data_IF_487503503750
#
_entry.id   IF_487503503750
#
_cell.length_a   1.000
_cell.length_b   1.000
_cell.length_c   1.000
_cell.angle_alpha   90.00
_cell.angle_beta   90.00
_cell.angle_gamma   90.00
#
_symmetry.space_group_name_H-M   'P 1'
#
loop_
_entity.id
_entity.type
_entity.pdbx_description
1 polymer ?
#
# COMPACT_ATOMS: atom_id res chain seq x y z
N UNK A 1 12.73 -13.97 -20.40
CA UNK A 1 11.40 -13.27 -19.86
C UNK A 1 11.22 -12.48 -18.86
N UNK A 2 11.71 -12.91 -17.96
CA UNK A 2 11.78 -12.39 -16.30
C UNK A 2 13.04 -11.55 -16.46
N UNK A 3 14.21 -11.94 -16.86
CA UNK A 3 15.53 -11.10 -17.03
C UNK A 3 15.28 -10.38 -18.14
N UNK A 4 14.96 -10.69 -19.11
CA UNK A 4 14.80 -9.10 -20.58
C UNK A 4 13.87 -8.22 -19.81
N UNK A 5 12.56 -8.45 -18.50
CA UNK A 5 12.27 -7.48 -18.76
C UNK A 5 12.68 -6.50 -17.55
N UNK A 6 13.57 -7.18 -16.65
CA UNK A 6 14.25 -6.46 -16.09
C UNK A 6 15.85 -6.27 -16.35
N UNK A 7 16.03 -6.49 -17.70
CA UNK A 7 17.36 -5.76 -18.65
C UNK A 7 16.07 -4.25 -19.01
N UNK A 8 15.09 -4.12 -19.50
CA UNK A 8 14.46 -3.50 -20.00
C UNK A 8 14.16 -2.36 -18.67
N UNK A 9 13.68 -2.67 -17.88
CA UNK A 9 13.59 -1.64 -17.08
C UNK A 9 14.84 -1.23 -16.47
N UNK A 10 15.54 -1.71 -16.43
CA UNK A 10 17.02 -0.87 -16.24
C UNK A 10 17.23 0.11 -16.89
N UNK A 11 16.91 -0.32 -18.38
CA UNK A 11 17.29 0.50 -19.60
C UNK A 11 16.53 1.25 -19.92
N UNK A 12 15.81 1.57 -19.10
CA UNK A 12 14.36 3.14 -18.95
C UNK A 12 15.14 4.01 -18.20
N UNK A 13 15.87 3.42 -17.01
CA UNK A 13 15.78 4.22 -15.70
C UNK A 13 16.80 5.73 -16.37
N UNK A 14 15.91 6.95 -15.94
CA UNK A 14 16.52 8.11 -16.31
C UNK A 14 16.55 8.86 -17.67
N UNK A 15 15.54 8.28 -18.24
CA UNK A 15 14.81 8.54 -19.37
C UNK A 15 13.45 9.16 -19.09
N UNK A 16 13.16 10.36 -20.40
CA UNK A 16 12.12 10.65 -20.43
C UNK A 16 10.78 9.93 -20.28
N UNK A 17 11.10 8.71 -20.33
CA UNK A 17 10.14 7.71 -20.86
C UNK A 17 10.01 6.65 -19.09
N UNK A 18 10.89 7.20 -18.30
CA UNK A 18 10.70 6.65 -17.08
C UNK A 18 9.98 7.16 -16.11
N UNK A 19 9.89 8.42 -15.72
CA UNK A 19 8.43 9.27 -15.19
C UNK A 19 7.55 8.74 -15.97
N UNK A 20 7.19 9.05 -17.32
CA UNK A 20 5.72 8.58 -17.52
C UNK A 20 5.57 6.90 -17.51
N UNK A 21 6.15 6.13 -17.02
CA UNK A 21 6.22 4.62 -16.74
C UNK A 21 5.88 4.57 -15.22
N UNK A 22 6.63 5.12 -14.33
CA UNK A 22 6.27 5.51 -13.16
C UNK A 22 5.20 6.20 -12.69
N UNK A 23 4.34 6.87 -13.01
CA UNK A 23 2.76 7.28 -13.19
C UNK A 23 2.38 6.63 -13.85
N UNK A 24 2.11 5.88 -14.78
CA UNK A 24 1.08 4.72 -14.85
C UNK A 24 1.34 3.58 -13.62
N UNK A 25 2.02 3.22 -13.31
CA UNK A 25 2.51 2.12 -12.77
C UNK A 25 1.82 2.78 -11.10
N UNK A 26 2.09 4.08 -10.73
CA UNK A 26 1.70 4.58 -9.91
C UNK A 26 0.04 4.57 -9.87
N UNK A 27 -0.89 4.75 -10.94
CA UNK A 27 -2.24 4.42 -10.98
C UNK A 27 -2.55 3.16 -11.05
N UNK A 28 -2.06 2.28 -12.10
CA UNK A 28 -2.10 1.23 -11.71
C UNK A 28 -2.08 0.13 -10.14
N UNK A 29 -1.34 0.79 -9.36
CA UNK A 29 -0.95 0.71 -7.71
C UNK A 29 -2.19 0.79 -6.99
N UNK A 30 -2.38 2.31 -7.35
CA UNK A 30 -4.02 2.68 -7.06
C UNK A 30 -5.35 1.73 -7.34
N UNK A 31 -5.22 1.79 -8.47
CA UNK A 31 -6.05 0.27 -8.66
C UNK A 31 -6.67 -0.76 -8.39
N UNK A 32 -5.16 -1.57 -8.23
CA UNK A 32 -5.03 -2.94 -7.58
C UNK A 32 -4.94 -2.84 -6.40
N UNK A 33 -4.48 -1.48 -5.60
CA UNK A 33 -4.58 -1.24 -4.13
C UNK A 33 -6.41 -1.35 -3.68
N UNK A 34 -7.02 -0.17 -4.30
CA UNK A 34 -8.60 -0.32 -4.41
C UNK A 34 -9.45 -2.00 -4.48
N UNK A 35 -8.90 -2.73 -5.55
CA UNK A 35 -9.27 -4.29 -5.93
C UNK A 35 -9.31 -4.80 -4.35
N UNK A 36 -7.75 -4.56 -4.30
CA UNK A 36 -7.39 -5.82 -3.35
C UNK A 36 -8.18 -5.51 -1.76
N UNK A 37 -7.98 -3.76 -1.15
CA UNK A 37 -8.82 -3.48 -0.20
C UNK A 37 -10.56 -3.87 -0.44
N UNK A 38 -10.86 -3.90 -1.68
CA UNK A 38 -12.46 -4.61 -1.94
C UNK A 38 -12.87 -5.87 -1.61
N UNK A 39 -11.70 -6.58 -1.89
CA UNK A 39 -11.41 -8.06 -1.69
C UNK A 39 -10.93 -8.26 -0.29
N UNK A 40 -10.56 -7.51 0.37
CA UNK A 40 -10.54 -7.91 1.82
C UNK A 40 -11.78 -7.63 3.13
N UNK A 41 -12.51 -6.73 1.91
CA UNK A 41 -14.09 -6.21 2.65
C UNK A 41 -14.79 -7.66 2.79
N UNK A 42 -15.63 -8.14 3.90
CA UNK A 42 -16.10 -8.92 3.63
C UNK A 42 -16.12 -9.70 4.72
N UNK A 43 -17.13 -11.15 5.20
CA UNK A 43 -17.35 -11.49 5.92
C UNK A 43 -17.03 -12.72 6.60
N UNK A 44 -15.34 -12.67 6.31
CA UNK A 44 -14.38 -13.21 7.37
C UNK A 44 -13.58 -12.32 7.95
N UNK A 45 -12.79 -13.22 9.09
CA UNK A 45 -12.13 -12.75 10.12
C UNK A 45 -11.12 -11.87 9.28
N UNK A 46 -10.21 -10.78 9.45
CA UNK A 46 -9.69 -10.18 9.08
C UNK A 46 -8.15 -10.81 8.91
N UNK A 47 -7.74 -11.29 9.97
CA UNK A 47 -6.32 -12.25 9.91
C UNK A 47 -6.16 -13.60 9.55
N UNK A 48 -7.47 -14.61 9.37
CA UNK A 48 -7.73 -15.62 8.64
C UNK A 48 -7.57 -15.04 6.78
N UNK A 49 -7.97 -14.00 6.23
CA UNK A 49 -8.22 -13.77 5.30
C UNK A 49 -7.31 -13.30 4.90
N UNK A 50 -6.47 -12.26 5.36
CA UNK A 50 -4.59 -12.35 4.86
C UNK A 50 -4.28 -13.31 5.23
N UNK A 51 -4.30 -14.40 6.14
CA UNK A 51 -3.24 -15.38 6.16
C UNK A 51 -3.74 -16.93 4.68
N UNK A 52 -4.76 -16.72 4.65
CA UNK A 52 -4.85 -16.82 3.33
C UNK A 52 -4.57 -16.34 2.14
N UNK A 53 -3.93 -14.84 1.95
CA UNK A 53 -3.42 -14.60 1.23
C UNK A 53 -1.84 -15.02 0.83
N UNK A 54 -1.35 -14.64 2.16
CA UNK A 54 -0.14 -14.66 2.52
C UNK A 54 0.54 -16.26 2.05
N UNK A 55 -0.65 -17.22 2.27
CA UNK A 55 -0.14 -18.63 1.84
C UNK A 55 0.02 -18.81 0.39
N UNK A 56 -1.16 -18.39 -0.45
CA UNK A 56 -1.15 -18.03 -1.61
C UNK A 56 0.40 -17.48 -2.36
N UNK A 57 0.19 -16.35 -1.60
CA UNK A 57 1.63 -14.99 -1.74
C UNK A 57 2.65 -16.20 -1.87
N UNK A 58 2.86 -16.31 -0.98
CA UNK A 58 4.07 -17.62 -0.19
C UNK A 58 4.52 -18.75 -1.34
N UNK A 59 3.83 -19.37 -1.29
CA UNK A 59 3.62 -20.79 -2.89
C UNK A 59 3.59 -19.89 -4.07
N UNK A 60 3.92 -18.73 -4.34
CA UNK A 60 4.03 -18.31 -5.83
C UNK A 60 5.46 -17.43 -5.80
N UNK A 61 5.35 -17.22 -4.80
CA UNK A 61 6.66 -15.93 -4.69
C UNK A 61 7.76 -16.44 -4.54
N UNK A 62 8.19 -17.63 -3.24
CA UNK A 62 8.61 -18.30 -3.23
C UNK A 62 9.75 -19.37 -4.39
N UNK A 63 8.87 -20.19 -5.22
CA UNK A 63 9.97 -20.99 -6.67
C UNK A 63 10.28 -19.59 -7.50
N UNK A 64 9.48 -18.04 -7.40
CA UNK A 64 10.45 -17.30 -8.56
C UNK A 64 11.25 -16.98 -8.03
N UNK A 65 11.02 -16.85 -6.56
CA UNK A 65 12.81 -15.89 -5.96
C UNK A 65 13.77 -16.94 -5.68
N UNK A 66 13.20 -18.36 -5.39
CA UNK A 66 14.87 -18.93 -5.57
C UNK A 66 15.11 -19.29 -7.23
N UNK A 67 14.33 -19.60 -7.89
CA UNK A 67 14.70 -20.32 -9.51
C UNK A 67 14.36 -19.01 -10.77
N UNK A 68 14.24 -18.25 -10.83
CA UNK A 68 13.66 -17.35 -11.95
C UNK A 68 14.30 -16.11 -11.36
N UNK A 69 14.38 -15.90 -10.40
CA UNK A 69 14.82 -14.03 -10.48
C UNK A 69 16.77 -14.35 -9.96
N UNK A 70 17.56 -13.77 -9.50
CA UNK A 70 18.91 -13.47 -9.50
C UNK A 70 18.75 -13.51 -7.99
N UNK A 71 20.33 -14.31 -6.92
CA UNK A 71 19.70 -14.45 -5.92
C UNK A 71 20.04 -13.01 -5.12
N UNK A 72 20.13 -12.23 -3.97
CA UNK A 72 20.71 -11.01 -3.23
C UNK A 72 21.92 -11.34 -2.92
N UNK A 73 22.99 -10.19 -3.69
CA UNK A 73 24.10 -10.08 -3.31
C UNK A 73 24.38 -10.20 -1.46
N UNK A 74 25.25 -10.81 -1.12
CA UNK A 74 25.43 -10.74 0.39
C UNK A 74 25.25 -9.44 0.74
N UNK A 75 25.90 -8.64 0.22
CA UNK A 75 25.77 -7.33 1.20
C UNK A 75 24.54 -6.19 1.24
N UNK A 76 23.68 -7.30 0.12
CA UNK A 76 21.98 -6.87 0.84
C UNK A 76 21.35 -7.42 1.44
N UNK A 77 21.49 -8.65 1.99
CA UNK A 77 21.10 -9.30 2.51
C UNK A 77 20.48 -8.72 3.92
N UNK A 78 20.93 -7.66 4.45
CA UNK A 78 20.43 -6.46 5.45
C UNK A 78 19.35 -6.07 5.35
N UNK A 79 19.04 -5.33 3.67
CA UNK A 79 17.51 -4.59 3.34
C UNK A 79 17.11 -5.75 4.03
N UNK A 80 16.61 -7.16 3.52
CA UNK A 80 15.37 -8.19 3.59
C UNK A 80 15.45 -8.21 5.28
N UNK A 81 15.94 -8.12 5.70
CA UNK A 81 16.22 -8.21 7.52
C UNK A 81 15.36 -6.79 7.81
N UNK A 82 15.82 -5.90 7.31
CA UNK A 82 15.06 -4.46 7.67
C UNK A 82 13.65 -4.51 7.22
N UNK A 83 12.98 -5.02 5.87
CA UNK A 83 12.16 -5.09 5.50
C UNK A 83 10.88 -5.82 6.28
N UNK A 84 11.78 -6.90 6.70
CA UNK A 84 10.78 -7.78 7.90
C UNK A 84 10.16 -7.24 8.88
N UNK A 85 11.37 -6.31 10.08
CA UNK A 85 11.05 -6.06 10.79
C UNK A 85 10.17 -4.62 10.38
N UNK A 86 10.09 -3.87 9.44
CA UNK A 86 9.61 -2.60 9.45
C UNK A 86 8.11 -2.99 9.04
N UNK A 87 7.78 -4.28 8.22
CA UNK A 87 6.58 -4.11 7.54
C UNK A 87 6.31 -5.24 8.77
N UNK A 88 6.17 -6.09 9.54
CA UNK A 88 5.78 -6.64 10.94
C UNK A 88 5.47 -5.94 12.01
N UNK A 89 6.68 -4.77 12.08
CA UNK A 89 5.83 -4.03 13.19
C UNK A 89 4.75 -3.34 12.61
N UNK A 90 5.23 -2.49 11.24
CA UNK A 90 3.33 -1.81 10.50
C UNK A 90 2.16 -2.36 10.63
N UNK A 91 2.48 -4.03 10.45
CA UNK A 91 0.95 -4.84 10.45
C UNK A 91 0.48 -4.90 11.80
N UNK A 92 1.19 -4.79 12.66
CA UNK A 92 1.09 -4.87 13.99
C UNK A 92 0.52 -3.32 13.73
N UNK A 93 0.85 -2.59 14.41
CA UNK A 93 -0.06 -1.48 14.62
C UNK A 93 -0.88 -1.13 13.87
N UNK A 94 -1.11 -1.54 12.11
CA UNK A 94 -2.44 -1.22 11.30
C UNK A 94 -3.36 -2.34 12.25
N UNK A 95 -3.17 -3.31 12.65
CA UNK A 95 -3.98 -3.91 13.26
C UNK A 95 -5.42 -3.57 14.55
N UNK A 96 -3.68 -2.96 15.19
CA UNK A 96 -4.33 -1.96 16.61
C UNK A 96 -5.28 -1.11 16.12
N UNK A 97 -4.87 -0.22 15.08
CA UNK A 97 -5.31 0.70 14.48
C UNK A 97 -7.14 0.25 14.23
N UNK A 98 -7.25 -0.66 13.39
CA UNK A 98 -8.37 -1.10 12.90
C UNK A 98 -9.15 -1.59 13.92
N UNK A 99 -8.51 -2.19 15.16
CA UNK A 99 -9.91 -2.47 16.26
C UNK A 99 -10.17 -2.10 16.91
N UNK A 100 -9.64 -0.78 17.10
CA UNK A 100 -9.87 0.41 17.80
C UNK A 100 -10.85 1.57 17.17
N UNK A 101 -10.56 1.91 15.55
CA UNK A 101 -11.47 3.23 14.82
C UNK A 101 -12.17 2.49 13.77
N UNK A 102 -12.78 2.77 13.63
CA UNK A 102 -13.73 2.68 12.42
C UNK A 102 -13.55 3.14 11.38
N UNK A 103 -13.02 1.44 9.90
CA UNK A 103 -12.22 1.77 9.13
C UNK A 103 -12.48 3.30 8.28
N UNK A 104 -13.60 3.47 8.03
CA UNK A 104 -14.34 4.82 7.46
C UNK A 104 -13.60 5.62 8.06
N UNK A 105 -13.09 6.08 8.79
CA UNK A 105 -12.41 6.93 9.82
C UNK A 105 -11.15 6.79 9.59
N UNK A 106 -10.64 5.76 10.10
CA UNK A 106 -9.18 5.85 10.17
C UNK A 106 -8.38 5.32 9.06
N UNK A 107 -9.03 4.71 8.19
CA UNK A 107 -8.23 4.49 7.09
C UNK A 107 -7.56 5.66 6.39
N UNK A 108 -8.69 7.21 6.30
CA UNK A 108 -8.02 7.90 5.27
C UNK A 108 -7.11 8.90 6.52
N UNK A 109 -7.30 8.78 7.17
CA UNK A 109 -6.02 9.11 8.35
C UNK A 109 -4.54 8.42 8.01
N UNK A 110 -4.62 7.89 7.82
CA UNK A 110 -3.28 6.76 7.44
C UNK A 110 -2.90 7.17 6.37
N UNK A 111 -3.72 6.83 5.52
CA UNK A 111 -3.31 7.61 4.18
C UNK A 111 -2.88 8.86 3.45
N UNK A 112 -3.88 10.16 4.33
CA UNK A 112 -3.36 11.48 4.07
C UNK A 112 -2.07 11.33 5.27
N UNK A 113 -1.55 11.15 6.19
CA UNK A 113 -0.69 11.03 7.10
C UNK A 113 0.50 10.49 6.50
N UNK A 114 0.28 9.56 5.49
CA UNK A 114 1.82 8.72 4.84
C UNK A 114 2.20 9.03 3.90
N UNK A 115 1.16 10.37 3.28
CA UNK A 115 1.76 11.22 1.98
C UNK A 115 2.66 12.10 2.36
N UNK A 116 1.80 12.67 3.38
CA UNK A 116 2.80 13.74 4.49
C UNK A 116 4.25 13.89 4.68
N UNK A 117 4.59 12.66 5.24
CA UNK A 117 5.38 11.79 5.63
C UNK A 117 6.41 11.43 4.77
N UNK A 118 5.84 10.36 3.88
CA UNK A 118 6.68 10.02 2.60
C UNK A 118 7.25 11.53 1.85
N UNK A 119 6.61 12.52 1.46
CA UNK A 119 7.17 13.65 0.84
C UNK A 119 8.24 14.44 1.32
N UNK A 120 8.13 13.78 2.97
CA UNK A 120 9.23 14.48 3.87
C UNK A 120 9.95 13.94 3.81
N UNK A 121 10.29 12.48 3.92
CA UNK A 121 11.31 11.54 4.04
C UNK A 121 12.03 11.23 2.60
N UNK A 122 11.23 11.42 1.84
CA UNK A 122 11.54 11.46 0.18
C UNK A 122 12.67 12.81 0.52
N UNK A 123 12.06 13.80 0.71
CA UNK A 123 12.76 14.99 0.38
C UNK A 123 14.38 15.23 1.64
N UNK A 124 14.71 14.47 2.45
CA UNK A 124 15.55 14.51 3.13
C UNK A 124 16.24 13.30 2.86
N UNK A 125 15.61 12.08 2.89
CA UNK A 125 16.58 10.69 1.79
C UNK A 125 17.32 10.45 0.89
N UNK A 126 16.44 11.26 -0.15
CA UNK A 126 16.46 11.01 -1.64
C UNK A 126 17.19 12.43 -2.45
N UNK A 127 16.92 13.56 -1.26
CA UNK A 127 17.07 14.89 -1.71
C UNK A 127 15.88 15.51 -3.06
N UNK A 128 14.67 14.76 -2.81
CA UNK A 128 13.65 15.19 -3.69
C UNK A 128 13.31 16.69 -3.51
N UNK A 129 13.36 17.13 -4.49
CA UNK A 129 12.20 19.14 -4.54
C UNK A 129 11.15 18.90 -5.42
N UNK A 130 10.28 19.64 -4.54
CA UNK A 130 9.58 19.44 -5.22
C UNK A 130 8.39 20.89 -5.48
N UNK A 131 8.20 20.78 -7.32
CA UNK A 131 7.59 22.59 -7.46
C UNK A 131 6.31 23.03 -6.45
N UNK A 132 6.51 23.88 -6.52
CA UNK A 132 5.01 24.81 -6.43
C UNK A 132 3.81 24.19 -6.66
N UNK A 133 3.63 23.62 -7.92
CA UNK A 133 2.56 22.77 -8.26
C UNK A 133 2.53 21.72 -7.66
N UNK A 134 3.74 20.72 -7.38
CA UNK A 134 3.67 19.45 -6.76
C UNK A 134 2.51 19.70 -5.30
N UNK A 135 3.53 20.52 -4.72
CA UNK A 135 3.35 20.75 -3.13
C UNK A 135 1.67 21.13 -3.00
N UNK A 136 1.65 22.39 -4.33
CA UNK A 136 -0.20 22.37 -3.99
C UNK A 136 -1.31 21.43 -4.51
N UNK A 137 -0.84 20.38 -5.52
CA UNK A 137 -1.02 19.23 -5.49
C UNK A 137 -1.14 18.32 -4.49
N UNK A 138 -0.43 18.14 -3.74
CA UNK A 138 -0.51 17.32 -2.72
C UNK A 138 -1.23 18.00 -1.57
N UNK A 139 -0.95 18.96 -1.04
CA UNK A 139 -1.98 19.99 -0.20
C UNK A 139 -3.57 19.19 -0.09
N UNK A 140 -3.77 19.73 -1.37
CA UNK A 140 -5.17 19.99 -2.00
C UNK A 140 -5.61 17.99 -2.12
N UNK A 141 -5.15 17.37 -2.69
CA UNK A 141 -4.75 15.85 -2.54
C UNK A 141 -5.32 15.58 -0.95
N UNK A 142 -3.96 15.82 -0.10
CA UNK A 142 -4.35 15.44 1.44
C UNK A 142 -5.73 16.11 2.35
N UNK A 143 -5.83 17.28 1.70
CA UNK A 143 -7.19 17.56 2.08
C UNK A 143 -8.02 17.18 2.04
N UNK A 144 -8.57 16.34 0.89
CA UNK A 144 -9.51 15.80 0.11
C UNK A 144 -9.61 14.64 1.13
N UNK A 145 -8.28 14.11 0.98
CA UNK A 145 -8.52 13.15 2.48
C UNK A 145 -8.91 13.40 3.48
N UNK A 146 -8.43 13.97 4.28
CA UNK A 146 -8.42 14.08 5.94
C UNK A 146 -9.91 14.70 5.64
N UNK A 147 -10.66 15.71 4.84
CA UNK A 147 -11.99 15.95 4.22
C UNK A 147 -13.08 14.74 4.42
N UNK A 148 -12.40 13.91 3.99
CA UNK A 148 -13.19 12.51 3.58
C UNK A 148 -13.05 11.89 5.16
N UNK A 149 -12.26 12.25 6.07
CA UNK A 149 -11.75 11.37 7.14
C UNK A 149 -12.81 12.26 8.27
N UNK A 150 -12.72 14.10 8.14
CA UNK A 150 -13.47 14.60 9.12
C UNK A 150 -15.77 14.29 8.64
N UNK A 151 -15.87 13.83 6.97
CA UNK A 151 -16.81 13.87 6.74
C UNK A 151 -17.55 12.81 7.59
N UNK A 152 -16.50 11.57 7.35
CA UNK A 152 -17.40 9.82 7.61
C UNK A 152 -17.19 10.20 9.19
N UNK A 153 -16.31 11.03 9.78
CA UNK A 153 -16.60 10.97 11.09
C UNK A 153 -17.77 11.69 11.94
N UNK A 154 -18.05 13.03 11.48
CA UNK A 154 -19.46 13.51 11.84
C UNK A 154 -20.55 12.60 11.79
N UNK A 155 -20.37 11.86 11.07
CA UNK A 155 -21.31 10.57 10.37
C UNK A 155 -21.92 9.60 11.90
N UNK A 156 -20.81 9.53 13.01
CA UNK A 156 -20.79 8.33 13.77
C UNK A 156 -20.89 9.10 14.61
N UNK A 157 -21.58 8.02 15.78
CA UNK A 157 -21.78 7.83 17.02
C UNK A 157 -20.55 6.99 18.13
N UNK A 158 -19.40 7.98 18.24
CA UNK A 158 -18.17 7.19 18.48
C UNK A 158 -18.32 8.17 19.71
N UNK A 159 -17.57 7.17 20.95
CA UNK A 159 -16.97 7.93 22.43
C UNK A 159 -15.63 8.65 21.90
N UNK A 160 -15.47 9.57 22.38
CA UNK A 160 -14.22 10.82 22.03
C UNK A 160 -12.89 9.81 22.70
N UNK A 161 -12.90 8.85 23.76
CA UNK A 161 -11.65 8.75 23.87
C UNK A 161 -11.27 7.60 23.45
N UNK A 162 -12.16 6.65 23.24
CA UNK A 162 -11.90 5.73 22.10
C UNK A 162 -11.53 6.21 20.55
N UNK A 163 -11.54 7.04 20.18
CA UNK A 163 -11.58 7.91 18.82
C UNK A 163 -10.01 8.60 18.82
N UNK A 164 -9.98 9.53 20.03
CA UNK A 164 -8.13 9.90 20.32
C UNK A 164 -7.25 9.16 19.96
N UNK A 165 -7.57 7.97 21.18
CA UNK A 165 -6.80 6.78 20.64
C UNK A 165 -6.62 6.12 19.43
N UNK A 166 -7.59 5.49 18.62
CA UNK A 166 -7.97 5.45 17.37
C UNK A 166 -6.60 6.04 16.01
N UNK A 167 -7.03 7.43 16.52
CA UNK A 167 -6.41 8.66 15.13
C UNK A 167 -5.25 8.69 15.93
N UNK A 168 -4.41 8.51 17.31
CA UNK A 168 -3.32 8.40 17.65
C UNK A 168 -2.66 7.27 16.51
N UNK A 169 -3.22 6.14 16.74
CA UNK A 169 -2.48 4.50 16.39
C UNK A 169 -2.82 4.99 14.70
N UNK A 170 -4.12 5.90 13.75
CA UNK A 170 -3.76 5.85 12.58
C UNK A 170 -2.65 7.03 12.34
N UNK A 171 -2.36 7.87 12.60
CA UNK A 171 -1.19 8.27 12.18
C UNK A 171 0.37 8.08 12.48
N UNK A 172 0.13 7.06 13.68
CA UNK A 172 1.45 6.37 13.64
C UNK A 172 1.36 5.39 12.33
N UNK A 173 0.85 4.76 12.27
CA UNK A 173 0.21 4.07 11.13
C UNK A 173 0.83 4.52 9.83
N UNK A 174 0.30 5.68 9.72
CA UNK A 174 0.55 6.41 8.31
C UNK A 174 2.08 6.92 8.92
N UNK A 175 2.85 7.04 9.46
CA UNK A 175 4.25 6.96 9.56
C UNK A 175 4.89 5.84 9.47
N UNK A 176 4.52 4.86 9.85
CA UNK A 176 5.23 3.51 9.40
C UNK A 176 5.10 3.27 7.86
N UNK A 177 3.41 3.93 7.20
CA UNK A 177 3.78 3.17 5.91
C UNK A 177 4.80 4.34 5.00
N UNK A 178 5.27 5.26 5.52
CA UNK A 178 6.15 6.54 5.00
C UNK A 178 7.34 5.67 5.16
N UNK A 179 7.39 5.26 6.18
CA UNK A 179 9.03 4.20 6.81
C UNK A 179 9.02 3.48 5.64
N UNK A 180 8.39 2.03 5.66
CA UNK A 180 8.18 1.36 4.76
C UNK A 180 8.40 1.52 3.16
N UNK A 181 7.78 2.97 2.74
CA UNK A 181 7.48 3.04 1.39
C UNK A 181 9.28 3.62 0.97
N UNK A 182 9.77 4.16 2.13
CA UNK A 182 10.94 4.98 1.82
C UNK A 182 12.34 3.87 1.79
N UNK A 183 12.04 3.01 2.63
CA UNK A 183 12.42 2.07 2.52
C UNK A 183 12.97 1.33 1.47
N UNK A 184 11.63 0.35 1.27
CA UNK A 184 11.42 -0.10 0.23
C UNK A 184 11.86 0.39 -0.96
N UNK A 185 11.72 1.86 -1.85
CA UNK A 185 11.91 2.65 -2.75
C UNK A 185 14.08 2.63 -2.60
N UNK A 186 14.34 2.81 -1.10
CA UNK A 186 15.45 2.69 -0.83
C UNK A 186 16.13 1.78 -1.27
N UNK A 187 15.46 0.10 -1.16
CA UNK A 187 16.11 -1.06 -1.05
C UNK A 187 16.25 -1.48 -2.88
N UNK A 188 15.04 -1.17 -3.81
CA UNK A 188 14.85 -1.45 -4.31
C UNK A 188 15.92 -0.63 -5.74
N UNK A 189 16.28 0.35 -5.43
CA UNK A 189 17.45 1.58 -6.14
C UNK A 189 18.78 0.47 -5.62
N UNK A 190 19.27 -0.21 -4.93
CA UNK A 190 20.37 -0.85 -4.38
C UNK A 190 20.62 -2.12 -5.50
N UNK A 191 19.33 -2.64 -6.05
CA UNK A 191 19.47 -3.90 -6.75
C UNK A 191 19.86 -3.72 -7.96
N UNK A 192 20.58 -4.47 -8.48
CA UNK A 192 20.96 -4.60 -9.90
C UNK A 192 19.79 -4.93 -11.21
N UNK A 193 19.07 -5.69 -9.82
CA UNK A 193 17.94 -6.14 -10.83
C UNK A 193 16.62 -6.42 -9.89
N UNK A 194 15.76 -5.32 -9.95
CA UNK A 194 14.62 -4.57 -9.53
C UNK A 194 13.94 -5.76 -9.23
N UNK A 195 13.47 -6.96 -10.11
CA UNK A 195 12.58 -7.90 -10.35
C UNK A 195 13.38 -9.17 -8.61
N UNK A 196 14.52 -9.26 -8.32
CA UNK A 196 14.93 -9.82 -7.16
C UNK A 196 14.33 -8.68 -6.00
N UNK A 197 14.61 -7.44 -5.87
CA UNK A 197 14.16 -6.80 -4.25
C UNK A 197 12.58 -7.57 -4.22
N UNK A 198 11.70 -7.62 -5.37
CA UNK A 198 10.28 -7.44 -5.32
C UNK A 198 9.74 -9.23 -4.93
N UNK A 199 10.29 -9.93 -6.04
CA UNK A 199 10.01 -11.35 -5.28
C UNK A 199 10.63 -11.87 -4.30
N UNK A 200 11.90 -11.23 -3.51
CA UNK A 200 12.14 -11.93 -2.31
C UNK A 200 11.61 -10.90 -1.29
N UNK A 201 11.27 -9.60 -1.43
CA UNK A 201 10.61 -8.81 -0.61
C UNK A 201 9.09 -9.68 -0.08
N UNK A 202 8.49 -10.07 -1.36
CA UNK A 202 6.57 -10.99 -1.00
C UNK A 202 7.14 -12.17 -0.42
N UNK A 203 8.57 -12.75 -1.01
CA UNK A 203 8.86 -14.24 -0.42
C UNK A 203 8.89 -14.35 1.49
N UNK A 204 9.74 -13.19 2.11
CA UNK A 204 9.90 -12.80 3.20
C UNK A 204 8.63 -12.17 3.87
N UNK A 205 7.88 -11.42 2.90
CA UNK A 205 6.80 -10.11 4.08
C UNK A 205 5.55 -11.53 3.99
N UNK A 206 5.40 -12.81 3.35
CA UNK A 206 4.15 -13.66 3.50
C UNK A 206 4.51 -14.60 4.87
N UNK A 207 5.41 -14.90 5.17
CA UNK A 207 5.66 -15.64 6.32
C UNK A 207 5.21 -15.43 7.35
N UNK A 208 5.29 -14.26 7.71
CA UNK A 208 4.82 -14.46 8.79
C UNK A 208 3.27 -13.88 9.92
N UNK A 209 2.46 -13.85 9.07
CA UNK A 209 0.94 -13.89 9.51
C UNK A 209 0.31 -15.02 9.44
N UNK A 210 1.08 -16.46 8.12
CA UNK A 210 0.41 -17.32 8.71
C UNK A 210 0.52 -18.50 10.00
N UNK A 211 1.90 -18.53 10.21
CA UNK A 211 2.46 -18.63 11.69
C UNK A 211 2.08 -17.94 12.77
N UNK A 212 1.29 -16.94 12.38
CA UNK A 212 0.47 -16.36 13.82
C UNK A 212 -0.81 -16.76 13.77
N UNK A 213 -1.62 -16.99 12.65
CA UNK A 213 -2.65 -17.39 12.68
C UNK A 213 -2.75 -19.06 12.92
N UNK A 214 -1.66 -20.05 12.60
CA UNK A 214 -1.32 -20.90 12.67
C UNK A 214 -1.61 -21.17 14.11
N UNK A 215 -0.39 -20.68 14.83
CA UNK A 215 -0.79 -20.81 16.08
C UNK A 215 -2.30 -20.17 17.29
N UNK A 216 -3.17 -19.25 16.79
CA UNK A 216 -3.96 -18.64 16.99
C UNK A 216 -5.40 -19.99 16.74
N UNK A 217 -5.27 -20.35 15.78
CA UNK A 217 -6.25 -21.56 15.77
C UNK A 217 -5.92 -22.78 16.02
N UNK A 218 -4.45 -23.61 16.66
CA UNK A 218 -3.64 -23.78 17.62
C UNK A 218 -4.75 -24.08 19.16
N UNK A 219 -4.66 -22.71 19.38
CA UNK A 219 -5.10 -22.21 20.62
C UNK A 219 -6.71 -21.69 20.52
N UNK A 220 -7.21 -22.15 19.48
CA UNK A 220 -8.99 -21.90 19.41
C UNK A 220 -9.28 -20.48 20.16
N UNK A 221 -8.12 -19.50 19.29
CA UNK A 221 -8.22 -17.82 18.95
C UNK A 221 -9.27 -18.02 17.99
N UNK A 222 -8.97 -18.32 17.31
CA UNK A 222 -9.52 -18.26 16.06
C UNK A 222 -10.33 -19.47 15.28
N UNK A 223 -11.04 -19.57 14.58
CA UNK A 223 -12.00 -20.29 13.68
C UNK A 223 -12.28 -20.33 12.21
N UNK A 224 -10.86 -21.90 11.39
CA UNK A 224 -10.97 -21.66 10.25
C UNK A 224 -12.93 -21.64 9.85
N UNK A 225 -13.10 -20.46 8.72
CA UNK A 225 -14.58 -20.99 7.80
C UNK A 225 -14.23 -21.87 6.87
N UNK A 226 -15.52 -21.79 6.53
CA UNK A 226 -15.69 -22.78 5.07
C UNK A 226 -14.48 -22.14 4.01
N UNK A 227 -13.63 -23.78 3.86
CA UNK A 227 -11.99 -23.45 3.22
C UNK A 227 -12.23 -22.56 1.43
N UNK A 228 -13.10 -22.96 0.88
CA UNK A 228 -13.45 -22.83 -0.75
C UNK A 228 -13.26 -21.44 -0.39
N UNK A 229 -14.15 -20.21 0.19
CA UNK A 229 -14.21 -18.80 -0.06
C UNK A 229 -12.79 -18.57 0.48
N UNK A 230 -11.83 -18.88 1.41
CA UNK A 230 -10.55 -18.44 1.82
C UNK A 230 -9.93 -18.85 0.32
N UNK A 231 -9.67 -20.16 -0.24
CA UNK A 231 -8.68 -20.38 -1.45
C UNK A 231 -8.69 -19.23 -2.08
N UNK A 232 -10.14 -18.66 -2.77
CA UNK A 232 -10.41 -18.36 -3.73
C UNK A 232 -10.08 -16.67 -3.41
N UNK A 233 -10.28 -16.25 -2.38
CA UNK A 233 -9.99 -14.88 -2.22
C UNK A 233 -7.95 -14.96 -1.50
N UNK A 234 -7.65 -16.18 -1.32
CA UNK A 234 -6.26 -16.20 -1.20
C UNK A 234 -5.72 -15.94 -2.88
N UNK A 235 -5.67 -16.74 -3.89
CA UNK A 235 -5.97 -17.07 -4.88
C UNK A 235 -5.76 -15.58 -5.32
N UNK A 236 -7.19 -14.70 -5.29
CA UNK A 236 -7.12 -13.63 -6.24
C UNK A 236 -6.04 -12.18 -5.13
N UNK A 237 -5.95 -12.07 -4.03
CA UNK A 237 -5.20 -11.23 -3.12
C UNK A 237 -3.46 -11.88 -3.58
N UNK A 238 -3.84 -13.07 -4.04
CA UNK A 238 -1.82 -13.26 -4.39
C UNK A 238 -1.23 -12.80 -5.52
N UNK A 239 -2.52 -12.54 -5.97
CA UNK A 239 -2.29 -11.24 -7.52
C UNK A 239 -2.20 -10.15 -7.69
N UNK A 240 -3.26 -9.39 -6.85
CA UNK A 240 -3.48 -8.40 -6.61
C UNK A 240 -3.05 -7.65 -5.62
N UNK A 241 -1.67 -7.71 -4.47
CA UNK A 241 -0.95 -7.52 -3.69
C UNK A 241 0.38 -7.05 -4.54
N UNK A 242 0.97 -8.23 -5.39
CA UNK A 242 2.05 -7.93 -5.96
C UNK A 242 1.85 -6.76 -7.06
N UNK A 243 1.13 -7.02 -7.78
CA UNK A 243 0.82 -6.02 -8.60
C UNK A 243 0.21 -4.65 -7.87
N UNK A 244 -0.28 -4.69 -6.93
CA UNK A 244 -0.32 -3.08 -6.44
C UNK A 244 1.11 -2.61 -5.98
N UNK A 245 1.84 -3.75 -4.93
CA UNK A 245 2.93 -3.02 -3.83
C UNK A 245 4.18 -3.06 -4.91
N UNK A 246 3.85 -4.09 -6.00
CA UNK A 246 5.26 -4.17 -7.19
C UNK A 246 5.11 -3.11 -8.17
N UNK A 247 3.95 -2.91 -8.46
CA UNK A 247 3.63 -1.22 -9.35
C UNK A 247 4.66 -0.27 -8.46
N UNK A 248 4.24 0.01 -7.13
CA UNK A 248 4.58 1.82 -6.59
C UNK A 248 6.24 1.30 -6.14
N UNK A 249 6.53 0.13 -5.83
CA UNK A 249 8.25 -0.33 -5.82
C UNK A 249 8.81 -0.23 -7.14
N UNK A 250 8.08 -0.39 -8.18
CA UNK A 250 8.85 -0.19 -9.63
C UNK A 250 8.67 1.56 -9.67
N UNK A 251 7.78 2.42 -9.88
CA UNK A 251 7.43 3.66 -9.89
C UNK A 251 8.33 4.27 -8.83
N UNK A 252 8.65 4.19 -7.62
CA UNK A 252 9.59 4.71 -6.74
C UNK A 252 11.17 3.98 -7.10
N UNK A 253 11.00 3.51 -7.83
CA UNK A 253 12.34 3.08 -8.49
C UNK A 253 12.69 4.43 -9.65
N UNK A 254 12.09 4.31 -10.31
CA UNK A 254 12.20 4.87 -12.18
C UNK A 254 11.81 6.52 -12.08
N UNK A 255 11.38 6.74 -10.81
CA UNK A 255 10.80 8.42 -10.41
C UNK A 255 10.74 8.53 -8.94
N UNK A 256 10.23 10.16 -8.37
CA UNK A 256 10.40 10.74 -7.24
C UNK A 256 9.42 9.48 -6.31
N UNK A 257 10.39 9.04 -5.00
CA UNK A 257 9.29 8.34 -4.19
C UNK A 257 8.22 9.06 -3.50
N UNK A 258 8.07 10.69 -3.33
CA UNK A 258 6.85 11.24 -2.43
C UNK A 258 5.52 11.21 -3.88
N UNK A 259 6.28 11.57 -5.25
CA UNK A 259 5.31 11.94 -6.25
C UNK A 259 4.44 10.46 -6.26
N UNK A 260 5.30 9.16 -6.46
CA UNK A 260 4.99 7.95 -6.66
C UNK A 260 4.23 7.60 -5.39
N UNK A 261 3.85 7.98 -4.19
CA UNK A 261 2.97 7.61 -2.93
C UNK A 261 1.76 8.30 -3.19
N UNK A 262 2.58 9.76 -3.20
CA UNK A 262 0.88 10.67 -3.34
C UNK A 262 -0.08 9.79 -4.36
N UNK A 263 0.50 9.83 -5.82
CA UNK A 263 -0.49 9.30 -6.80
C UNK A 263 -0.99 8.13 -6.46
N UNK A 264 -0.26 7.21 -5.50
CA UNK A 264 -0.75 5.89 -4.92
C UNK A 264 -2.18 6.33 -4.30
N UNK A 265 -2.49 6.80 -3.35
CA UNK A 265 -3.37 7.65 -2.67
C UNK A 265 -4.88 7.92 -3.28
N UNK A 266 -4.59 8.24 -4.96
CA UNK A 266 -5.90 8.05 -5.67
C UNK A 266 -6.83 7.13 -5.75
N UNK A 267 -6.11 5.29 -5.21
CA UNK A 267 -6.84 4.14 -4.20
C UNK A 267 -8.21 4.59 -4.01
N UNK A 268 -8.31 5.98 -3.20
CA UNK A 268 -9.38 6.35 -2.53
C UNK A 268 -10.53 6.42 -3.54
N UNK A 269 -10.26 7.06 -4.91
CA UNK A 269 -11.07 7.38 -5.63
C UNK A 269 -11.75 5.71 -6.90
N UNK A 270 -10.69 5.45 -6.74
CA UNK A 270 -10.79 3.85 -6.76
C UNK A 270 -11.83 3.00 -6.10
N UNK A 271 -11.30 2.90 -4.96
CA UNK A 271 -12.34 2.56 -4.02
C UNK A 271 -13.91 3.18 -4.07
N UNK A 272 -14.16 4.38 -4.13
CA UNK A 272 -15.45 4.87 -3.92
C UNK A 272 -15.76 4.83 -5.79
N UNK A 273 -15.48 4.51 -6.45
CA UNK A 273 -15.88 4.13 -8.01
C UNK A 273 -16.53 2.78 -7.87
N UNK A 274 -15.54 1.78 -7.18
CA UNK A 274 -16.01 0.49 -6.79
C UNK A 274 -17.56 0.42 -6.03
N UNK A 275 -17.64 1.28 -4.97
CA UNK A 275 -18.55 0.94 -3.97
C UNK A 275 -19.91 1.99 -4.69
N UNK A 276 -19.68 2.57 -5.40
CA UNK A 276 -20.98 3.38 -6.79
C UNK A 276 -21.24 2.09 -7.22
N UNK A 277 -20.30 1.31 -8.02
CA UNK A 277 -20.49 1.12 -9.15
C UNK A 277 -21.19 -0.98 -8.84
N UNK A 278 -20.60 -1.28 -7.79
CA UNK A 278 -20.83 -2.75 -7.68
C UNK A 278 -21.24 -2.48 -6.06
N UNK A 279 -21.43 -1.41 -5.38
CA UNK A 279 -22.27 -1.73 -4.50
C UNK A 279 -23.52 -0.79 -4.24
N UNK A 280 -23.33 -0.14 -5.04
CA UNK A 280 -24.66 0.73 -5.24
C UNK A 280 -24.77 1.59 -3.94
N UNK A 281 -23.82 2.42 -3.63
CA UNK A 281 -23.24 3.38 -2.50
C UNK A 281 -23.93 4.44 -2.95
N UNK A 282 -25.15 5.36 -1.88
CA UNK A 282 -25.64 6.37 -2.83
C UNK A 282 -24.06 7.40 -2.26
N UNK A 283 -23.78 8.54 -3.59
CA UNK A 283 -22.90 9.08 -3.43
C UNK A 283 -23.56 11.12 -2.96
N UNK A 284 -23.01 11.29 -2.10
CA UNK A 284 -23.36 12.77 -1.57
C UNK A 284 -22.69 13.61 -2.08
N UNK A 285 -23.16 15.13 -2.12
CA UNK A 285 -22.72 16.05 -2.63
C UNK A 285 -21.29 16.38 -2.08
N UNK A 286 -21.15 16.14 -0.90
CA UNK A 286 -19.96 16.85 -0.15
C UNK A 286 -18.83 15.60 -0.43
N UNK A 287 -18.91 14.26 -0.39
CA UNK A 287 -18.50 13.30 -0.68
C UNK A 287 -17.57 13.48 -1.75
N UNK A 288 -18.73 13.83 -3.46
CA UNK A 288 -18.13 14.12 -4.14
C UNK A 288 -16.90 15.28 -4.61
N UNK A 289 -17.02 16.30 -3.48
CA UNK A 289 -16.34 17.55 -3.90
C UNK A 289 -15.10 17.12 -3.14
N UNK A 290 -15.27 16.28 -1.88
CA UNK A 290 -13.75 15.55 -1.56
C UNK A 290 -12.73 14.47 -2.15
N UNK A 291 -13.75 13.92 -3.45
CA UNK A 291 -13.42 13.01 -3.96
C UNK A 291 -12.50 14.03 -5.24
N UNK A 292 -13.46 15.07 -6.10
CA UNK A 292 -13.05 16.04 -6.98
C UNK A 292 -11.92 16.65 -6.38
N UNK A 293 -11.84 16.95 -4.69
CA UNK A 293 -10.01 17.84 -4.96
C UNK A 293 -9.45 16.22 -4.70
N UNK A 294 -9.30 15.07 -4.52
CA UNK A 294 -8.30 14.16 -4.50
C UNK A 294 -8.02 14.22 -5.73
N UNK A 295 -9.01 13.87 -6.50
CA UNK A 295 -8.79 13.76 -8.30
C UNK A 295 -7.55 15.30 -8.86
N UNK A 296 -8.14 16.51 -8.46
CA UNK A 296 -7.49 17.79 -9.06
C UNK A 296 -5.78 18.16 -8.72
N UNK A 297 -5.96 17.63 -6.73
CA UNK A 297 -4.54 17.16 -6.27
C UNK A 297 -3.30 16.13 -7.20
N UNK A 298 -4.05 14.75 -7.83
CA UNK A 298 -3.12 14.39 -8.40
C UNK A 298 -2.73 15.05 -9.87
N UNK A 299 -4.12 15.32 -10.20
CA UNK A 299 -3.40 16.14 -11.93
C UNK A 299 -2.60 17.21 -11.67
N UNK A 300 -2.81 18.14 -10.45
CA UNK A 300 -1.99 19.22 -10.16
C UNK A 300 -0.38 18.31 -10.31
N UNK A 301 -0.08 17.45 -9.19
CA UNK A 301 1.15 16.61 -9.01
C UNK A 301 1.55 16.31 -10.40
N UNK A 302 1.13 15.94 -11.06
CA UNK A 302 1.45 15.52 -12.81
C UNK A 302 2.01 16.99 -13.46
N UNK A 303 1.41 17.93 -13.89
CA UNK A 303 1.69 19.13 -14.36
C UNK A 303 2.60 19.54 -14.04
N UNK A 304 3.11 19.87 -13.03
CA UNK A 304 4.32 20.27 -12.17
C UNK A 304 5.56 19.62 -12.22
#
# INVERSE_FOLDING_TARGET
MLSDLSVWLVSVENTGFASRLAMILAFMAALFHASFAALQNGRHDPWISRAAIDVALFLFTWPVALFLVPWPEPKHIWLFFWVFIIHNAYKAVQGMTYKRGAYTVVYPVVRGSSVLVTVIFSGVLFQEVYSIWQWTGIIVLVCGIFGLAIYNWQKMQVDRETLSAALGLAILSGVMVAAYTTFDAYGIRQMPDPLTFVFWFFAIDSITIPIVVFFWVKQEKLTIPTIRPLVLRGLAGSILAPLSFGCVMMATRLDSVGMAAALRETSVLFAALIGVLFLREPVGPKRTILMAMIAAGAVAINIG
#
